data_IF_515697676354
#
_entry.id   IF_515697676354
#
_cell.length_a   1.000
_cell.length_b   1.000
_cell.length_c   1.000
_cell.angle_alpha   90.00
_cell.angle_beta   90.00
_cell.angle_gamma   90.00
#
_symmetry.space_group_name_H-M   'P 1'
#
loop_
_entity.id
_entity.type
_entity.pdbx_description
1 polymer ?
#
# COMPACT_ATOMS: atom_id res chain seq x y z
N UNK A 1 -4.73 7.62 -3.88
CA UNK A 1 -4.82 6.19 -4.64
C UNK A 1 -5.68 5.12 -3.91
N UNK A 2 -6.69 4.23 -4.66
CA UNK A 2 -6.81 3.05 -4.06
C UNK A 2 -5.87 1.98 -3.78
N UNK A 3 -6.40 1.30 -3.05
CA UNK A 3 -5.96 -0.29 -2.82
C UNK A 3 -5.07 -0.69 -3.76
N UNK A 4 -6.07 -0.81 -4.82
CA UNK A 4 -5.44 -1.49 -5.80
C UNK A 4 -4.87 -1.18 -6.88
N UNK A 5 -4.46 0.25 -6.87
CA UNK A 5 -3.96 1.09 -7.95
C UNK A 5 -1.85 1.00 -6.52
N UNK A 6 -2.48 1.40 -5.49
CA UNK A 6 -1.09 0.96 -5.09
C UNK A 6 -0.81 -0.57 -5.11
N UNK A 7 -1.16 -1.63 -5.33
CA UNK A 7 -0.65 -2.87 -5.38
C UNK A 7 0.38 -3.05 -7.20
N UNK A 8 -0.95 -2.26 -8.12
CA UNK A 8 -0.06 -1.93 -9.39
C UNK A 8 0.86 -1.66 -9.16
N UNK A 9 1.14 -0.16 -8.79
CA UNK A 9 2.11 0.77 -8.02
C UNK A 9 3.54 0.07 -7.92
N UNK A 10 3.04 -0.66 -6.70
CA UNK A 10 3.59 -1.60 -5.88
C UNK A 10 5.19 -2.60 -6.76
N UNK A 11 4.07 -3.41 -7.65
CA UNK A 11 4.87 -4.31 -8.31
C UNK A 11 5.29 -3.81 -9.49
N UNK A 12 5.08 -2.38 -10.04
CA UNK A 12 6.04 -1.87 -11.47
C UNK A 12 7.17 -1.17 -11.03
N UNK A 13 6.91 -0.61 -9.88
CA UNK A 13 8.15 -0.21 -8.85
C UNK A 13 9.13 -1.08 -8.43
N UNK A 14 8.90 -2.34 -8.07
CA UNK A 14 9.75 -3.34 -7.84
C UNK A 14 10.26 -2.97 -6.39
N UNK A 15 9.31 -2.62 -5.51
CA UNK A 15 9.94 -2.25 -4.43
C UNK A 15 9.08 -2.93 -3.13
N UNK A 16 9.96 -3.26 -2.03
CA UNK A 16 8.72 -4.47 -0.91
C UNK A 16 7.80 -3.35 -0.31
N UNK A 17 7.56 -2.12 0.11
CA UNK A 17 6.40 -1.50 0.45
C UNK A 17 6.55 0.02 -0.37
N UNK A 18 5.03 0.04 -0.18
CA UNK A 18 4.79 1.30 -0.80
C UNK A 18 3.91 2.74 -0.03
N UNK A 19 4.03 3.80 0.57
CA UNK A 19 3.41 4.73 1.45
C UNK A 19 2.79 5.43 0.34
N UNK A 20 1.10 5.65 0.63
CA UNK A 20 0.65 6.61 -0.17
C UNK A 20 -0.45 6.63 0.75
N UNK A 21 -1.14 8.20 0.25
CA UNK A 21 -2.34 8.59 0.60
C UNK A 21 -3.47 7.97 0.21
N UNK A 22 -4.40 7.32 0.71
CA UNK A 22 -6.13 6.91 0.36
C UNK A 22 -6.87 7.41 -0.44
N UNK A 23 -7.28 7.79 -1.36
CA UNK A 23 -8.04 8.58 -1.96
C UNK A 23 -9.81 9.18 -1.39
N UNK A 24 -9.93 8.03 -0.26
CA UNK A 24 -11.77 8.21 0.45
C UNK A 24 -11.32 9.10 1.46
N UNK A 25 -10.57 9.43 2.05
CA UNK A 25 -10.30 10.01 3.57
C UNK A 25 -9.04 10.98 4.17
N UNK A 26 -8.38 10.64 2.72
CA UNK A 26 -6.55 11.42 2.53
C UNK A 26 -5.89 10.87 3.83
N UNK A 27 -6.01 9.52 4.62
CA UNK A 27 -5.10 9.06 5.36
C UNK A 27 -3.72 8.14 4.76
N UNK A 28 -3.18 8.50 5.44
CA UNK A 28 -1.37 7.63 5.40
C UNK A 28 -1.72 5.95 5.57
N UNK A 29 -1.28 5.39 4.68
CA UNK A 29 -1.69 3.65 4.49
C UNK A 29 -0.10 3.09 3.72
N UNK A 30 0.51 2.25 4.54
CA UNK A 30 1.32 1.57 4.05
C UNK A 30 1.47 -0.05 3.24
N UNK A 31 1.16 0.04 2.30
CA UNK A 31 1.64 -1.51 1.65
C UNK A 31 2.49 -2.13 1.75
N UNK A 32 2.49 -3.55 1.70
CA UNK A 32 3.63 -4.21 2.04
C UNK A 32 3.35 -5.04 1.07
N UNK A 33 4.75 -5.98 0.58
CA UNK A 33 4.70 -7.70 0.60
C UNK A 33 4.92 -8.53 1.87
N UNK A 34 4.30 -9.55 1.45
CA UNK A 34 4.67 -10.37 2.63
C UNK A 34 5.57 -11.49 1.96
N UNK A 35 6.27 -12.42 3.00
CA UNK A 35 7.02 -13.50 2.61
C UNK A 35 6.50 -14.67 1.84
N UNK A 36 4.84 -14.59 2.06
CA UNK A 36 3.91 -15.61 1.60
C UNK A 36 3.60 -15.34 -0.11
N UNK A 37 3.89 -14.22 -0.13
CA UNK A 37 3.29 -13.70 -1.40
C UNK A 37 1.80 -12.79 -1.62
N UNK A 38 1.32 -12.75 -0.42
CA UNK A 38 0.17 -12.18 -0.22
C UNK A 38 0.89 -10.53 0.44
N UNK A 39 -0.29 -9.28 -0.10
CA UNK A 39 0.04 -8.18 0.68
C UNK A 39 -0.74 -7.78 1.56
N UNK A 40 0.33 -6.73 2.41
CA UNK A 40 -0.68 -6.10 3.77
C UNK A 40 -0.50 -4.70 3.82
N UNK A 41 -1.71 -4.48 4.36
CA UNK A 41 -1.56 -2.82 4.49
C UNK A 41 -2.30 -2.02 6.21
N UNK A 42 -1.12 -1.27 6.39
CA UNK A 42 -1.25 -0.80 7.38
C UNK A 42 -2.19 0.23 7.40
N UNK A 43 -3.02 1.11 8.04
CA UNK A 43 -3.29 2.73 8.73
C UNK A 43 -2.90 2.67 9.65
N UNK A 44 -2.27 3.69 9.99
CA UNK A 44 -2.01 4.79 11.13
C UNK A 44 -3.38 4.93 11.55
N UNK A 45 -3.40 5.02 12.97
CA UNK A 45 -4.28 5.66 13.96
C UNK A 45 -3.52 6.58 14.87
N UNK A 46 -4.37 7.35 14.97
CA UNK A 46 -4.05 8.78 15.94
C UNK A 46 -3.62 8.29 17.15
#
# INVERSE_FOLDING_TARGET
LTVEEAVEHLEASGRDFLVFFEAGDETPAVLFKKKDGRYGLIRPRP
#
